data_IF_053991401751
#
_entry.id   IF_053991401751
#
_cell.length_a   1.000
_cell.length_b   1.000
_cell.length_c   1.000
_cell.angle_alpha   90.00
_cell.angle_beta   90.00
_cell.angle_gamma   90.00
#
_symmetry.space_group_name_H-M   'P 1'
#
loop_
_entity.id
_entity.type
_entity.pdbx_description
1 polymer ?
#
# COMPACT_ATOMS: atom_id res chain seq x y z
N UNK A 1 13.62 -15.70 -9.44
CA UNK A 1 14.84 -15.49 -10.64
C UNK A 1 14.81 -16.57 -11.91
N UNK A 2 14.30 -17.59 -11.47
CA UNK A 2 14.16 -18.56 -12.85
C UNK A 2 13.94 -17.78 -13.95
N UNK A 3 13.73 -16.61 -14.86
CA UNK A 3 13.26 -16.13 -15.85
C UNK A 3 14.71 -15.48 -15.97
N UNK A 4 15.32 -14.75 -15.02
CA UNK A 4 16.92 -13.73 -15.85
C UNK A 4 17.53 -14.83 -16.93
N UNK A 5 17.56 -16.14 -16.05
CA UNK A 5 18.25 -17.34 -17.33
C UNK A 5 18.02 -17.70 -18.50
N UNK A 6 16.84 -17.18 -18.34
CA UNK A 6 15.58 -17.57 -20.36
C UNK A 6 16.26 -16.03 -20.81
N UNK A 7 16.32 -15.06 -20.21
CA UNK A 7 16.69 -13.94 -20.67
C UNK A 7 18.12 -13.57 -21.31
N UNK A 8 19.10 -14.36 -19.93
CA UNK A 8 20.44 -14.26 -20.67
C UNK A 8 20.79 -15.06 -21.83
N UNK A 9 19.92 -16.27 -21.84
CA UNK A 9 20.24 -17.66 -23.14
C UNK A 9 19.80 -16.69 -24.28
N UNK A 10 18.77 -15.82 -24.42
CA UNK A 10 17.90 -14.79 -25.49
C UNK A 10 18.90 -13.91 -25.94
N UNK A 11 19.32 -13.38 -25.00
CA UNK A 11 20.67 -12.15 -25.13
C UNK A 11 21.59 -12.05 -25.56
N UNK A 12 22.03 -13.99 -25.62
CA UNK A 12 23.21 -14.58 -26.28
C UNK A 12 23.15 -14.54 -27.32
N UNK A 13 21.97 -14.84 -28.10
CA UNK A 13 21.96 -15.33 -29.37
C UNK A 13 22.16 -16.73 -29.61
N UNK A 14 22.00 -17.72 -28.87
CA UNK A 14 21.57 -18.74 -28.80
C UNK A 14 20.49 -19.52 -29.27
N UNK A 15 19.12 -19.20 -29.73
CA UNK A 15 18.39 -19.60 -30.00
C UNK A 15 17.24 -18.14 -30.94
N UNK A 16 18.16 -17.67 -31.54
CA UNK A 16 17.64 -16.49 -33.03
C UNK A 16 17.62 -15.44 -32.65
N UNK A 17 16.88 -14.60 -33.05
CA UNK A 17 17.15 -13.33 -33.17
C UNK A 17 15.79 -12.52 -32.23
N UNK A 18 15.83 -12.41 -30.95
CA UNK A 18 15.37 -11.60 -30.41
C UNK A 18 15.03 -10.00 -29.69
N UNK A 19 14.37 -9.49 -30.04
CA UNK A 19 14.82 -7.54 -29.46
C UNK A 19 13.90 -7.42 -28.76
N UNK A 20 12.65 -8.21 -28.29
CA UNK A 20 11.78 -7.94 -26.77
C UNK A 20 11.07 -8.90 -26.27
N UNK A 21 10.68 -8.75 -25.30
CA UNK A 21 10.15 -9.26 -24.33
C UNK A 21 8.70 -8.76 -23.56
N UNK A 22 7.95 -9.50 -23.23
CA UNK A 22 6.73 -9.34 -22.40
C UNK A 22 6.10 -10.32 -21.35
N UNK A 23 5.66 -10.20 -20.38
CA UNK A 23 5.49 -9.09 -20.02
C UNK A 23 6.19 -8.32 -18.67
N UNK A 24 6.41 -7.19 -18.41
CA UNK A 24 6.78 -6.86 -17.17
C UNK A 24 5.90 -5.79 -16.35
N UNK A 25 6.30 -6.26 -15.07
CA UNK A 25 4.95 -5.01 -14.42
C UNK A 25 5.67 -4.63 -13.10
N UNK A 26 6.11 -3.67 -12.75
CA UNK A 26 6.89 -3.19 -11.59
C UNK A 26 6.67 -3.19 -10.08
N UNK A 27 5.16 -3.60 -10.15
CA UNK A 27 4.70 -3.82 -8.55
C UNK A 27 4.64 -5.56 -8.82
N UNK A 28 5.31 -6.22 -9.76
CA UNK A 28 5.37 -7.48 -9.45
C UNK A 28 6.78 -7.97 -9.43
N UNK A 29 7.46 -7.36 -10.29
CA UNK A 29 9.11 -7.41 -9.71
C UNK A 29 9.98 -6.11 -10.70
N UNK A 30 10.05 -5.30 -9.75
CA UNK A 30 10.82 -4.07 -10.31
C UNK A 30 12.56 -4.54 -10.55
N UNK A 31 13.22 -5.32 -10.00
CA UNK A 31 14.06 -5.47 -9.89
C UNK A 31 14.83 -6.90 -11.56
N UNK A 32 13.83 -7.47 -12.33
CA UNK A 32 14.32 -7.60 -13.26
C UNK A 32 14.04 -6.73 -14.37
N UNK A 33 13.28 -5.67 -14.37
CA UNK A 33 13.14 -4.91 -15.20
C UNK A 33 14.88 -3.97 -15.25
N UNK A 34 14.82 -3.56 -13.80
CA UNK A 34 16.33 -2.96 -13.58
C UNK A 34 17.55 -3.58 -13.89
N UNK A 35 17.51 -4.72 -13.77
CA UNK A 35 18.36 -5.65 -14.26
C UNK A 35 18.41 -5.79 -15.99
N UNK A 36 17.53 -6.03 -16.37
CA UNK A 36 17.59 -5.91 -18.35
C UNK A 36 17.71 -4.47 -18.29
N UNK A 37 17.38 -3.82 -17.77
CA UNK A 37 17.73 -2.86 -18.34
C UNK A 37 19.11 -1.77 -18.25
N UNK A 38 19.83 -2.46 -16.89
CA UNK A 38 21.13 -1.71 -16.83
C UNK A 38 22.18 -2.96 -18.04
N UNK A 39 21.40 -4.02 -18.15
CA UNK A 39 22.07 -5.46 -18.69
C UNK A 39 22.46 -4.49 -20.62
N UNK A 40 21.17 -3.87 -20.78
CA UNK A 40 21.06 -3.41 -22.33
C UNK A 40 21.90 -2.06 -22.12
N UNK A 41 22.32 -1.37 -21.00
CA UNK A 41 22.83 0.14 -21.33
C UNK A 41 23.94 0.13 -21.20
N UNK A 42 24.90 -1.09 -20.59
CA UNK A 42 26.14 -0.90 -20.13
C UNK A 42 26.83 -2.14 -20.69
N UNK A 43 26.19 -3.47 -21.30
CA UNK A 43 26.55 -4.36 -22.32
C UNK A 43 26.66 -5.68 -21.06
N UNK A 44 27.52 -6.93 -21.23
CA UNK A 44 27.27 -7.73 -20.27
C UNK A 44 28.26 -8.31 -19.95
N UNK A 45 29.23 -6.91 -19.83
CA UNK A 45 30.61 -6.96 -19.17
C UNK A 45 30.68 -6.54 -17.38
N UNK A 46 29.65 -6.27 -16.86
CA UNK A 46 29.43 -6.02 -15.49
C UNK A 46 28.77 -6.86 -14.34
N UNK A 47 29.36 -7.50 -14.23
CA UNK A 47 28.95 -8.07 -13.10
C UNK A 47 28.87 -6.98 -11.86
N UNK A 48 28.17 -6.07 -11.61
CA UNK A 48 28.01 -5.02 -10.90
C UNK A 48 27.02 -4.91 -10.00
N UNK A 49 27.05 -4.90 -8.95
CA UNK A 49 26.60 -5.14 -7.64
C UNK A 49 24.81 -5.55 -7.78
N UNK A 50 24.40 -5.96 -7.07
CA UNK A 50 23.51 -6.88 -6.87
C UNK A 50 22.58 -5.17 -5.77
N UNK A 51 23.51 -4.76 -4.99
CA UNK A 51 23.19 -3.92 -3.81
C UNK A 51 22.46 -2.58 -4.56
N UNK A 52 22.74 -1.81 -5.61
CA UNK A 52 22.49 -0.71 -6.63
C UNK A 52 21.00 -0.97 -6.80
N UNK A 53 20.67 -1.84 -7.02
CA UNK A 53 19.34 -2.45 -7.58
C UNK A 53 18.35 -2.74 -6.99
N UNK A 54 18.78 -2.65 -5.32
CA UNK A 54 17.92 -2.85 -4.23
C UNK A 54 17.26 -1.91 -3.47
N UNK A 55 17.86 -0.31 -4.12
CA UNK A 55 17.19 0.95 -3.24
C UNK A 55 16.23 1.81 -4.49
N UNK A 56 15.94 1.16 -5.48
CA UNK A 56 15.32 1.90 -6.80
C UNK A 56 13.67 1.75 -6.42
N UNK A 57 13.04 3.29 -6.14
CA UNK A 57 12.27 3.46 -5.91
C UNK A 57 11.28 3.00 -7.06
N UNK A 58 9.65 2.81 -6.61
CA UNK A 58 8.72 2.65 -8.19
C UNK A 58 7.46 3.22 -7.54
N UNK A 59 6.85 4.41 -8.15
CA UNK A 59 5.30 4.88 -8.00
C UNK A 59 4.34 4.95 -9.03
N UNK A 60 3.06 4.50 -8.20
CA UNK A 60 2.37 4.62 -9.73
C UNK A 60 1.07 5.05 -9.00
N UNK A 61 0.71 6.32 -9.78
CA UNK A 61 -0.59 7.13 -9.50
C UNK A 61 -1.74 6.55 -10.19
N UNK A 62 -2.90 5.68 -8.83
CA UNK A 62 -3.81 5.33 -8.60
C UNK A 62 -5.06 6.42 -8.88
N UNK A 63 -5.04 7.78 -8.53
CA UNK A 63 -5.91 8.90 -8.45
C UNK A 63 -5.41 9.95 -8.95
N UNK A 64 -5.59 11.08 -9.79
CA UNK A 64 -5.33 12.36 -9.69
C UNK A 64 -7.11 13.09 -10.05
N UNK A 65 -6.27 14.09 -8.57
CA UNK A 65 -7.37 15.08 -9.03
C UNK A 65 -8.77 16.00 -10.13
N UNK A 66 -7.35 16.29 -11.36
CA UNK A 66 -7.83 16.33 -12.36
C UNK A 66 -8.29 16.00 -13.39
N UNK A 67 -8.80 14.54 -12.71
CA UNK A 67 -9.40 13.80 -13.69
C UNK A 67 -10.72 13.70 -13.67
N UNK A 68 -11.13 14.40 -12.75
CA UNK A 68 -12.48 14.24 -12.02
C UNK A 68 -13.41 12.91 -11.69
N UNK A 69 -12.24 11.82 -10.93
CA UNK A 69 -12.67 10.85 -11.21
C UNK A 69 -12.88 9.91 -9.59
N UNK A 70 -13.20 11.17 -8.50
CA UNK A 70 -13.42 11.04 -7.08
C UNK A 70 -14.66 10.33 -6.94
N UNK A 71 -15.75 10.18 -7.83
CA UNK A 71 -17.30 9.88 -7.86
C UNK A 71 -16.96 8.31 -8.19
N UNK A 72 -15.96 8.28 -9.30
CA UNK A 72 -16.07 6.86 -10.03
C UNK A 72 -15.02 5.92 -8.99
N UNK A 73 -14.20 6.18 -8.26
CA UNK A 73 -13.50 5.33 -7.34
C UNK A 73 -14.58 4.62 -6.60
N UNK A 74 -14.02 3.12 -6.37
CA UNK A 74 -14.45 2.46 -5.47
C UNK A 74 -14.57 2.66 -4.24
N UNK A 75 -16.05 2.33 -3.82
CA UNK A 75 -16.21 3.14 -2.57
C UNK A 75 -14.85 2.69 -0.98
N UNK A 76 -14.57 1.44 -0.66
CA UNK A 76 -13.53 1.82 0.01
C UNK A 76 -12.28 2.57 -0.15
N UNK A 77 -11.52 2.19 -1.91
CA UNK A 77 -10.50 3.80 -1.99
C UNK A 77 -11.25 4.47 -1.73
N UNK A 78 -11.78 5.31 -1.73
CA UNK A 78 -12.74 6.44 -1.19
C UNK A 78 -13.19 7.05 -0.14
N UNK A 79 -13.04 6.10 1.16
CA UNK A 79 -13.21 5.75 2.44
C UNK A 79 -12.00 6.08 2.63
N UNK A 80 -10.86 4.87 2.21
CA UNK A 80 -9.49 5.35 2.62
C UNK A 80 -8.80 6.66 2.20
N UNK A 81 -9.09 6.98 1.22
CA UNK A 81 -8.84 8.54 1.14
C UNK A 81 -9.00 9.56 1.88
N UNK A 82 -10.64 9.60 2.39
CA UNK A 82 -10.91 10.31 3.26
C UNK A 82 -10.46 10.27 4.79
N UNK A 83 -10.29 8.76 5.28
CA UNK A 83 -9.42 8.45 6.25
C UNK A 83 -8.05 9.06 6.07
N UNK A 84 -7.15 8.93 5.62
CA UNK A 84 -6.05 9.41 5.57
C UNK A 84 -5.89 10.50 4.93
N UNK A 85 -6.59 11.82 4.27
CA UNK A 85 -6.46 12.69 4.52
C UNK A 85 -6.82 13.25 5.63
N UNK A 86 -8.06 12.66 6.90
CA UNK A 86 -8.39 13.16 7.90
C UNK A 86 -6.91 12.44 9.08
N UNK A 87 -6.14 11.73 8.81
CA UNK A 87 -5.26 11.39 10.18
C UNK A 87 -3.97 12.34 9.09
N UNK A 88 -3.63 12.31 8.12
CA UNK A 88 -2.52 13.07 7.61
C UNK A 88 -3.31 14.52 8.38
N UNK A 89 -3.85 15.36 8.25
CA UNK A 89 -4.39 16.93 8.95
C UNK A 89 -3.92 17.14 10.41
N UNK A 90 -4.57 16.05 11.00
CA UNK A 90 -3.94 15.47 12.50
C UNK A 90 -2.52 15.46 12.87
N UNK A 91 -2.04 14.35 11.83
CA UNK A 91 -0.83 14.39 11.74
C UNK A 91 0.25 15.73 11.71
N UNK A 92 -0.34 16.27 10.36
CA UNK A 92 0.36 17.51 10.01
C UNK A 92 0.43 18.32 11.01
N UNK A 93 -0.97 18.53 11.38
CA UNK A 93 -1.22 20.13 12.51
C UNK A 93 -1.36 20.04 14.11
N UNK A 94 -1.57 18.51 14.27
CA UNK A 94 -1.42 18.55 16.00
C UNK A 94 -0.36 18.96 16.82
N UNK A 95 0.87 19.47 15.86
CA UNK A 95 1.86 19.91 16.99
C UNK A 95 1.80 21.49 16.78
N UNK A 96 0.90 22.27 15.83
CA UNK A 96 1.51 23.56 15.36
C UNK A 96 0.37 24.12 16.38
N UNK A 97 1.10 25.15 16.63
CA UNK A 97 0.04 26.26 17.64
C UNK A 97 -1.48 26.55 16.77
N UNK A 98 -1.96 26.40 15.69
CA UNK A 98 -2.57 26.47 14.60
C UNK A 98 -3.68 26.09 15.31
N UNK A 99 -3.47 24.43 16.59
CA UNK A 99 -4.84 24.09 16.98
C UNK A 99 -5.40 25.01 18.17
N UNK A 100 -4.43 26.04 18.49
CA UNK A 100 -5.05 26.68 19.34
C UNK A 100 -5.90 28.15 18.74
N UNK A 101 -7.10 27.61 19.13
CA UNK A 101 -8.54 28.08 18.96
C UNK A 101 -8.96 29.22 17.78
N UNK A 102 -8.21 29.71 17.27
CA UNK A 102 -7.78 30.73 16.36
C UNK A 102 -7.56 30.60 14.86
N UNK A 103 -7.30 29.48 14.23
CA UNK A 103 -6.90 28.93 12.77
C UNK A 103 -7.68 27.60 12.69
N UNK A 104 -8.03 27.78 11.53
CA UNK A 104 -8.93 26.55 11.03
C UNK A 104 -7.80 25.83 9.69
N UNK A 105 -8.15 24.71 9.39
CA UNK A 105 -7.23 24.48 8.68
C UNK A 105 -7.96 23.18 7.81
N UNK A 106 -9.10 23.08 7.50
CA UNK A 106 -9.62 21.96 6.74
C UNK A 106 -8.73 21.34 5.89
N UNK A 107 -8.67 20.03 5.81
CA UNK A 107 -8.49 19.31 4.20
C UNK A 107 -9.77 19.68 3.46
N UNK A 108 -9.37 20.28 1.97
CA UNK A 108 -10.05 20.88 1.40
C UNK A 108 -10.45 19.52 0.48
N UNK A 109 -9.33 19.27 -0.33
CA UNK A 109 -9.80 18.28 -1.37
C UNK A 109 -8.17 16.76 -0.97
N UNK A 110 -8.74 15.80 -1.68
CA UNK A 110 -7.35 14.90 -1.94
C UNK A 110 -6.86 15.50 -3.49
N UNK A 111 -5.27 15.85 -3.70
CA UNK A 111 -5.01 15.75 -4.61
C UNK A 111 -4.35 14.65 -5.71
N UNK A 112 -4.05 13.75 -5.01
CA UNK A 112 -3.28 12.60 -5.81
C UNK A 112 -3.30 10.97 -4.80
N UNK A 113 -2.95 9.98 -5.49
CA UNK A 113 -3.19 8.89 -4.78
C UNK A 113 -2.01 7.91 -5.30
N UNK A 114 -0.99 7.76 -4.45
CA UNK A 114 0.59 7.22 -5.56
C UNK A 114 0.53 5.87 -4.77
N UNK A 115 0.80 5.02 -5.74
CA UNK A 115 1.78 3.59 -4.50
C UNK A 115 2.67 3.64 -4.68
N UNK A 116 3.74 3.20 -3.41
CA UNK A 116 4.84 3.74 -3.44
C UNK A 116 5.68 1.98 -3.16
N UNK A 117 6.69 1.73 -3.73
CA UNK A 117 7.23 0.36 -3.82
C UNK A 117 8.96 0.14 -3.80
N UNK A 118 9.33 0.42 -2.74
CA UNK A 118 10.78 0.19 -2.72
C UNK A 118 11.39 -1.13 -3.54
N UNK A 119 12.06 -1.17 -4.07
CA UNK A 119 12.53 -2.71 -4.59
C UNK A 119 13.03 -3.65 -4.16
N UNK A 120 13.66 -3.70 -2.55
CA UNK A 120 13.22 -4.59 -1.65
C UNK A 120 12.34 -4.94 -0.54
N UNK A 121 11.35 -3.74 -0.71
CA UNK A 121 9.93 -3.83 0.31
C UNK A 121 8.79 -4.66 0.12
N UNK A 122 8.84 -5.97 0.70
CA UNK A 122 7.52 -6.60 0.72
C UNK A 122 6.26 -6.05 0.36
N UNK A 123 5.71 -5.31 1.14
CA UNK A 123 4.79 -4.02 1.18
C UNK A 123 4.78 -2.91 0.42
N UNK A 124 3.69 -2.26 -0.24
CA UNK A 124 3.99 -1.07 -0.72
C UNK A 124 3.34 -0.15 0.41
N UNK A 125 3.70 1.32 0.07
CA UNK A 125 3.12 2.01 1.17
C UNK A 125 2.29 3.08 0.42
N UNK A 126 1.70 3.62 0.79
CA UNK A 126 0.22 4.54 0.42
C UNK A 126 1.01 5.62 0.64
N UNK A 127 0.67 6.68 -0.62
CA UNK A 127 1.39 8.07 -0.06
C UNK A 127 0.25 8.75 -1.07
N UNK A 128 -0.37 9.71 -0.01
CA UNK A 128 -1.36 10.68 -0.18
C UNK A 128 -1.39 12.25 -0.41
N UNK A 129 -1.31 12.63 -1.19
CA UNK A 129 -1.52 14.07 -1.82
C UNK A 129 -3.28 14.67 -1.24
N UNK A 130 -2.81 15.63 -0.06
CA UNK A 130 -3.83 16.88 0.05
C UNK A 130 -3.40 17.89 0.32
N UNK A 131 -5.02 18.81 0.16
CA UNK A 131 -4.74 20.35 0.10
C UNK A 131 -5.89 20.84 0.81
N UNK A 132 -5.51 22.51 1.52
CA UNK A 132 -6.15 23.03 2.02
C UNK A 132 -5.80 24.59 2.23
N UNK A 133 -7.03 25.31 2.58
CA UNK A 133 -6.90 26.44 3.39
C UNK A 133 -7.08 26.85 4.74
N UNK A 134 -5.77 27.51 5.22
CA UNK A 134 -5.84 27.46 6.63
C UNK A 134 -6.28 28.91 6.40
N UNK A 135 -7.37 29.32 7.67
CA UNK A 135 -8.21 30.80 7.89
C UNK A 135 -8.12 31.18 9.28
N UNK A 136 -7.74 32.21 9.70
CA UNK A 136 -8.00 32.83 10.86
C UNK A 136 -9.70 33.03 11.58
N UNK A 137 -9.97 32.80 12.94
CA UNK A 137 -11.41 32.77 13.23
C UNK A 137 -10.64 34.33 14.59
N UNK A 138 -11.67 34.90 14.05
CA UNK A 138 -12.88 35.46 13.27
C UNK A 138 -12.62 36.13 12.27
N UNK A 139 -13.30 35.37 11.04
CA UNK A 139 -12.96 36.22 9.67
C UNK A 139 -13.03 37.90 9.28
N UNK A 140 -12.46 38.67 10.31
CA UNK A 140 -12.08 40.24 10.46
C UNK A 140 -11.03 40.55 9.71
N UNK A 141 -10.21 39.68 9.46
CA UNK A 141 -9.26 39.61 8.93
C UNK A 141 -9.19 38.59 7.80
N UNK A 142 -9.08 38.77 6.03
CA UNK A 142 -9.07 37.70 5.18
C UNK A 142 -7.68 37.23 4.96
N UNK A 143 -7.01 36.92 6.30
CA UNK A 143 -5.71 36.15 6.15
C UNK A 143 -6.05 34.46 6.05
N UNK A 144 -6.14 34.53 4.65
CA UNK A 144 -5.16 32.61 4.40
C UNK A 144 -4.21 32.27 3.84
N UNK A 145 -4.04 31.12 3.85
CA UNK A 145 -2.60 30.65 3.19
C UNK A 145 -2.95 29.22 2.34
N UNK A 146 -2.70 28.68 1.45
CA UNK A 146 -3.22 27.72 0.77
C UNK A 146 -1.73 26.66 1.12
N UNK A 147 -2.18 25.38 1.13
CA UNK A 147 -1.19 24.54 1.81
C UNK A 147 -1.54 23.17 0.67
N UNK A 148 -0.24 22.37 0.60
CA UNK A 148 -0.19 21.44 -0.21
C UNK A 148 0.59 20.03 0.99
N UNK A 149 0.01 18.83 1.10
CA UNK A 149 1.25 18.04 1.49
C UNK A 149 1.18 16.82 0.90
N UNK A 150 1.87 15.74 1.16
CA UNK A 150 2.08 14.49 0.82
C UNK A 150 2.27 13.58 2.08
N UNK A 151 1.37 12.42 2.81
CA UNK A 151 1.30 11.55 3.96
C UNK A 151 1.84 10.38 3.23
N UNK A 152 2.73 9.62 3.61
CA UNK A 152 2.89 8.18 3.23
C UNK A 152 2.76 7.25 4.35
N UNK A 153 1.57 6.13 4.30
CA UNK A 153 0.71 5.72 5.02
C UNK A 153 1.28 4.06 4.89
N UNK A 154 1.68 3.48 5.93
CA UNK A 154 2.22 1.95 5.78
C UNK A 154 1.08 1.23 6.58
N UNK A 155 0.56 0.27 5.52
CA UNK A 155 -0.30 -0.99 5.93
C UNK A 155 0.41 -1.57 6.93
N UNK A 156 -0.17 -2.14 8.28
CA UNK A 156 -0.34 -2.77 9.31
C UNK A 156 -0.97 -4.13 8.80
N UNK A 157 0.47 -5.27 9.06
CA UNK A 157 -0.25 -6.27 8.67
C UNK A 157 -0.21 -7.16 10.18
N UNK A 158 -1.12 -7.26 11.03
CA UNK A 158 -1.89 -8.01 12.50
C UNK A 158 -2.03 -9.53 12.16
N UNK A 159 -0.97 -9.94 11.78
CA UNK A 159 -0.75 -11.29 11.89
C UNK A 159 -0.32 -12.30 13.04
N UNK A 160 -1.27 -12.83 13.40
CA UNK A 160 -1.09 -14.05 15.14
C UNK A 160 -0.53 -15.31 13.91
N UNK A 161 0.55 -16.17 14.00
CA UNK A 161 1.34 -17.24 14.16
C UNK A 161 0.99 -18.06 15.28
N UNK A 162 0.48 -19.08 15.27
CA UNK A 162 0.49 -19.89 16.58
C UNK A 162 2.02 -20.17 16.34
N UNK A 163 2.06 -21.06 17.76
CA UNK A 163 4.00 -21.04 18.01
C UNK A 163 4.00 -22.65 17.79
N UNK A 164 2.81 -23.71 17.16
CA UNK A 164 2.83 -24.88 17.02
C UNK A 164 3.56 -25.31 16.10
N UNK A 165 3.97 -26.81 16.21
CA UNK A 165 4.80 -27.42 14.69
C UNK A 165 4.55 -27.68 14.00
N UNK A 166 3.19 -27.28 13.33
CA UNK A 166 3.00 -27.24 11.96
C UNK A 166 2.83 -26.07 11.47
N UNK A 167 1.94 -24.88 12.13
CA UNK A 167 2.07 -23.46 12.11
C UNK A 167 3.55 -22.92 11.80
N UNK A 168 4.61 -23.11 12.55
CA UNK A 168 6.56 -22.44 12.41
C UNK A 168 6.49 -22.82 10.79
N UNK A 169 6.68 -23.54 10.60
CA UNK A 169 6.93 -24.58 9.63
C UNK A 169 6.58 -24.69 8.24
N UNK A 170 4.77 -24.68 8.00
CA UNK A 170 4.05 -24.40 6.74
C UNK A 170 3.70 -23.13 6.05
N UNK A 171 2.37 -22.67 6.93
CA UNK A 171 1.99 -21.22 6.87
C UNK A 171 2.90 -20.27 6.84
N UNK A 172 3.13 -19.60 5.61
CA UNK A 172 4.00 -18.62 5.48
C UNK A 172 3.50 -17.41 5.75
N UNK A 173 2.51 -16.86 5.25
CA UNK A 173 1.71 -16.06 5.19
C UNK A 173 0.10 -16.21 4.84
N UNK A 174 -0.40 -15.16 5.54
CA UNK A 174 -2.01 -14.87 4.82
C UNK A 174 -2.51 -13.43 4.20
N UNK A 175 -3.04 -13.42 3.67
CA UNK A 175 -3.25 -11.99 3.60
C UNK A 175 -4.73 -11.90 2.74
N UNK A 176 -5.57 -10.53 3.36
CA UNK A 176 -6.74 -10.21 2.50
C UNK A 176 -6.93 -9.30 1.55
N UNK A 177 -8.04 -9.52 0.61
CA UNK A 177 -8.13 -8.62 -0.51
C UNK A 177 -9.48 -8.56 -0.89
N UNK A 178 -9.89 -7.84 -1.84
CA UNK A 178 -10.81 -7.72 -3.02
C UNK A 178 -10.76 -8.51 -4.21
N UNK A 179 -9.49 -7.84 -4.75
CA UNK A 179 -9.34 -8.08 -6.09
C UNK A 179 -8.38 -9.38 -6.25
N UNK A 180 -8.30 -10.43 -6.40
CA UNK A 180 -7.37 -11.71 -6.86
C UNK A 180 -7.05 -11.64 -8.13
N UNK A 181 -6.14 -11.56 -8.26
CA UNK A 181 -5.15 -12.39 -9.64
C UNK A 181 -4.83 -13.57 -9.85
N UNK A 182 -5.53 -14.86 -10.53
CA UNK A 182 -5.38 -15.70 -10.36
C UNK A 182 -3.87 -15.87 -11.21
N UNK A 183 -3.35 -15.18 -12.16
CA UNK A 183 -1.93 -15.41 -13.44
C UNK A 183 -0.97 -14.74 -12.41
N UNK A 184 -0.87 -13.90 -12.06
CA UNK A 184 -0.16 -13.42 -11.03
C UNK A 184 0.34 -13.73 -9.55
N UNK A 185 -0.58 -14.63 -9.21
CA UNK A 185 -1.08 -15.46 -7.74
C UNK A 185 -1.16 -14.61 -6.64
N UNK A 186 -1.68 -13.07 -6.99
CA UNK A 186 -1.66 -12.01 -5.52
C UNK A 186 -3.15 -11.18 -6.05
N UNK A 187 -3.01 -10.22 -4.86
CA UNK A 187 -4.04 -9.45 -4.28
C UNK A 187 -3.83 -8.33 -5.16
N UNK A 188 -4.67 -7.45 -5.94
CA UNK A 188 -4.70 -6.21 -6.54
C UNK A 188 -5.08 -5.30 -5.88
N UNK A 189 -5.63 -5.19 -5.33
CA UNK A 189 -6.47 -4.32 -3.98
C UNK A 189 -5.65 -3.71 -2.92
N UNK A 190 -4.62 -2.62 -3.47
CA UNK A 190 -3.47 -1.95 -2.64
C UNK A 190 -4.16 -1.19 -1.66
N UNK A 191 -5.18 -0.91 -1.01
CA UNK A 191 -6.09 -0.21 -0.24
C UNK A 191 -6.52 -1.33 0.94
N UNK A 192 -6.08 -2.19 0.29
CA UNK A 192 -6.90 -3.78 1.30
C UNK A 192 -5.79 -3.62 2.66
N UNK A 193 -6.04 -3.79 3.81
CA UNK A 193 -7.30 -4.97 4.08
C UNK A 193 -8.58 -4.41 4.37
N UNK A 194 -8.73 -2.90 4.05
CA UNK A 194 -10.39 -2.47 4.08
C UNK A 194 -11.45 -3.23 3.25
N UNK A 195 -12.47 -3.58 3.88
CA UNK A 195 -13.45 -4.53 3.12
C UNK A 195 -14.70 -3.73 3.29
N UNK A 196 -15.78 -3.99 1.99
CA UNK A 196 -16.67 -3.37 2.08
C UNK A 196 -17.99 -4.10 2.95
N UNK A 197 -18.83 -3.61 3.48
CA UNK A 197 -20.20 -4.30 3.82
C UNK A 197 -20.65 -5.13 2.71
N UNK A 198 -21.03 -6.27 2.75
CA UNK A 198 -21.68 -7.15 2.05
C UNK A 198 -20.70 -8.10 0.79
N UNK A 199 -19.34 -7.51 1.07
CA UNK A 199 -18.56 -8.12 0.18
C UNK A 199 -17.91 -9.04 0.45
N UNK A 200 -17.43 -9.62 -0.55
CA UNK A 200 -16.96 -11.57 -0.54
C UNK A 200 -14.98 -11.47 -0.46
N UNK A 201 -14.34 -11.23 0.32
CA UNK A 201 -13.17 -10.84 0.07
C UNK A 201 -12.93 -12.36 0.17
N UNK A 202 -11.42 -12.34 -0.63
CA UNK A 202 -10.73 -13.23 -0.73
C UNK A 202 -9.45 -13.58 0.03
N UNK A 203 -9.02 -14.22 0.93
CA UNK A 203 -7.91 -14.90 2.02
C UNK A 203 -7.23 -15.91 1.07
N UNK A 204 -5.52 -14.93 0.51
CA UNK A 204 -4.78 -15.08 -0.08
C UNK A 204 -3.66 -16.44 1.00
N UNK A 205 -3.18 -17.33 0.92
CA UNK A 205 -2.01 -18.19 1.56
C UNK A 205 -1.33 -18.60 0.88
N UNK A 206 0.10 -18.51 1.66
CA UNK A 206 1.47 -19.06 1.18
C UNK A 206 1.83 -20.01 2.03
N UNK A 207 2.10 -21.46 1.60
CA UNK A 207 2.43 -22.63 2.07
C UNK A 207 3.95 -22.79 1.40
N UNK A 208 4.63 -23.35 2.74
CA UNK A 208 5.87 -24.43 2.23
C UNK A 208 6.01 -25.54 2.79
N UNK A 209 6.10 -26.21 1.52
CA UNK A 209 5.64 -27.55 1.50
C UNK A 209 7.39 -28.10 1.32
N UNK A 210 7.77 -29.16 2.20
CA UNK A 210 9.03 -29.96 2.04
C UNK A 210 8.10 -31.32 2.20
N UNK A 211 8.28 -32.35 0.94
CA UNK A 211 8.22 -33.35 0.77
C UNK A 211 9.02 -33.96 1.24
N UNK A 212 9.33 -35.35 1.58
CA UNK A 212 10.00 -36.08 2.39
C UNK A 212 10.62 -37.29 1.28
N UNK A 213 11.53 -37.46 0.69
CA UNK A 213 12.41 -38.35 -0.15
C UNK A 213 11.28 -39.61 -0.23
N UNK A 214 10.47 -40.08 -1.32
CA UNK A 214 9.54 -40.76 -1.25
C UNK A 214 8.29 -40.50 -1.14
N UNK A 215 7.58 -40.10 -1.10
CA UNK A 215 6.38 -39.58 -1.01
C UNK A 215 6.35 -38.20 -2.20
N UNK A 216 5.31 -38.39 -3.20
CA UNK A 216 5.42 -37.88 -4.68
C UNK A 216 3.80 -36.64 -3.73
N UNK A 217 3.50 -36.80 -3.72
CA UNK A 217 2.05 -36.36 -2.94
C UNK A 217 1.73 -35.72 -1.25
N UNK A 218 1.75 -34.15 -1.27
CA UNK A 218 1.14 -33.82 -0.20
C UNK A 218 -0.03 -33.29 -0.03
N UNK A 219 -1.32 -33.73 0.89
CA UNK A 219 -2.66 -33.51 1.11
C UNK A 219 -2.78 -33.45 2.06
N UNK A 220 -3.39 -31.87 2.55
CA UNK A 220 -3.89 -31.48 3.93
C UNK A 220 -4.88 -30.94 3.68
N UNK A 221 -5.93 -30.82 4.65
CA UNK A 221 -7.14 -30.05 4.77
C UNK A 221 -6.76 -28.91 5.99
N UNK A 222 -7.56 -27.80 5.46
CA UNK A 222 -7.35 -26.99 6.69
C UNK A 222 -9.25 -26.38 6.73
N UNK A 223 -9.39 -25.69 7.64
CA UNK A 223 -10.35 -24.94 7.91
C UNK A 223 -10.21 -23.11 8.04
N UNK A 224 -11.19 -22.50 7.13
CA UNK A 224 -10.89 -21.09 7.38
C UNK A 224 -12.12 -20.38 8.34
N UNK A 225 -11.85 -20.06 9.19
CA UNK A 225 -13.20 -19.26 9.72
C UNK A 225 -13.00 -18.17 9.47
N UNK A 226 -14.11 -17.80 9.66
CA UNK A 226 -15.04 -16.00 9.91
C UNK A 226 -14.92 -15.74 10.75
N UNK A 227 -14.88 -14.48 11.39
CA UNK A 227 -15.55 -14.18 12.54
C UNK A 227 -15.97 -13.01 12.58
N UNK A 228 -16.86 -12.84 13.28
CA UNK A 228 -17.64 -11.03 13.14
C UNK A 228 -16.99 -10.58 14.36
N UNK A 229 -17.08 -9.14 14.21
CA UNK A 229 -16.33 -8.12 15.00
C UNK A 229 -16.74 -8.40 16.74
N UNK A 230 -17.91 -8.92 17.24
CA UNK A 230 -18.10 -9.30 18.23
C UNK A 230 -17.73 -11.05 18.71
N UNK A 231 -17.02 -11.67 17.72
CA UNK A 231 -16.39 -13.07 17.99
C UNK A 231 -16.77 -14.25 17.87
N UNK A 232 -18.10 -13.62 16.95
CA UNK A 232 -19.25 -15.47 16.66
C UNK A 232 -18.43 -15.66 15.36
N UNK A 233 -18.70 -17.14 14.81
CA UNK A 233 -18.57 -17.50 14.04
C UNK A 233 -19.29 -17.23 12.57
N UNK A 234 -18.84 -16.76 11.65
CA UNK A 234 -19.95 -16.24 10.45
C UNK A 234 -20.44 -17.52 9.47
N UNK A 235 -18.65 -17.83 9.24
CA UNK A 235 -18.87 -18.69 8.28
C UNK A 235 -17.67 -19.67 8.52
N UNK A 236 -17.47 -21.33 8.06
CA UNK A 236 -15.97 -22.15 7.97
C UNK A 236 -16.27 -22.74 6.78
N UNK A 237 -14.82 -22.28 5.96
CA UNK A 237 -14.87 -23.45 4.77
C UNK A 237 -13.78 -24.12 4.78
N UNK A 238 -13.96 -25.47 4.16
CA UNK A 238 -12.92 -26.75 4.13
C UNK A 238 -12.50 -26.31 2.98
N UNK A 239 -10.64 -26.20 3.20
CA UNK A 239 -10.07 -26.12 2.10
C UNK A 239 -8.64 -27.54 1.85
N UNK A 240 -8.66 -27.59 0.51
CA UNK A 240 -7.89 -28.75 0.60
C UNK A 240 -6.45 -28.17 -0.11
N UNK A 241 -5.55 -28.68 0.93
CA UNK A 241 -3.92 -28.31 0.41
C UNK A 241 -3.67 -29.59 -0.86
N UNK A 242 -3.19 -29.30 -1.74
CA UNK A 242 -2.44 -30.27 -2.65
C UNK A 242 -1.09 -29.91 -2.87
N UNK A 243 0.02 -30.27 -2.78
CA UNK A 243 1.08 -30.25 -3.75
C UNK A 243 1.95 -31.30 -4.10
N UNK A 244 2.52 -31.29 -5.63
CA UNK A 244 2.85 -32.41 -6.21
C UNK A 244 4.75 -32.13 -6.02
N UNK A 245 4.70 -30.99 -5.57
CA UNK A 245 6.52 -30.91 -6.01
C UNK A 245 6.85 -30.05 -4.40
N UNK A 246 7.99 -30.10 -3.65
CA UNK A 246 8.47 -29.34 -2.63
C UNK A 246 8.41 -27.54 -3.14
N UNK A 247 8.45 -27.01 -2.12
CA UNK A 247 8.64 -25.19 -2.40
C UNK A 247 7.43 -24.35 -2.11
N UNK A 248 7.17 -23.42 -2.51
CA UNK A 248 6.13 -22.64 -2.33
C UNK A 248 4.97 -22.99 -2.87
N UNK A 249 3.77 -23.10 -2.34
CA UNK A 249 2.06 -23.16 -3.12
C UNK A 249 1.60 -21.67 -2.48
N UNK A 250 0.75 -21.38 -3.71
CA UNK A 250 -0.56 -20.32 -3.06
C UNK A 250 -1.29 -20.73 -3.35
N UNK A 251 -2.43 -20.70 -2.20
CA UNK A 251 -3.54 -20.77 -2.48
C UNK A 251 -4.48 -19.82 -2.02
N UNK A 252 -5.80 -19.40 -2.47
CA UNK A 252 -6.68 -18.66 -2.26
C UNK A 252 -8.37 -19.23 -2.34
N UNK A 253 -9.04 -18.74 -1.33
CA UNK A 253 -10.11 -18.54 -1.14
C UNK A 253 -11.30 -17.77 -1.15
N UNK A 254 -12.38 -17.46 -1.85
CA UNK A 254 -13.26 -16.49 -1.65
C UNK A 254 -14.20 -16.85 -0.31
N UNK A 255 -14.60 -15.93 0.26
CA UNK A 255 -15.92 -16.40 1.34
C UNK A 255 -16.79 -16.31 0.22
N UNK A 256 -17.74 -17.07 1.22
CA UNK A 256 -18.88 -17.47 0.15
C UNK A 256 -20.01 -16.09 1.04
N UNK A 257 -20.08 -16.12 1.43
CA UNK A 257 -21.15 -15.31 2.08
C UNK A 257 -20.80 -13.38 2.24
N UNK A 258 -21.61 -12.65 1.97
CA UNK A 258 -20.88 -11.34 2.11
C UNK A 258 -20.96 -10.77 3.37
N UNK A 259 -20.11 -10.21 3.79
CA UNK A 259 -19.97 -9.43 5.62
C UNK A 259 -21.19 -8.20 6.15
N UNK A 260 -21.44 -9.19 7.03
CA UNK A 260 -22.92 -8.66 7.61
C UNK A 260 -23.06 -7.21 8.43
N UNK A 261 -21.52 -7.20 8.97
CA UNK A 261 -21.50 -6.11 9.78
C UNK A 261 -20.12 -5.14 9.55
N UNK A 262 -20.33 -4.13 10.33
CA UNK A 262 -19.00 -2.89 10.34
C UNK A 262 -18.31 -3.45 11.40
N UNK A 263 -17.05 -2.93 11.52
CA UNK A 263 -16.23 -3.10 12.78
C UNK A 263 -14.99 -4.15 12.30
N UNK A 264 -14.29 -4.47 13.08
CA UNK A 264 -13.00 -5.83 13.11
C UNK A 264 -13.33 -6.78 12.97
N UNK A 265 -13.22 -7.60 11.32
CA UNK A 265 -13.48 -8.52 11.57
C UNK A 265 -12.23 -9.56 11.75
N UNK A 266 -12.53 -11.05 12.22
CA UNK A 266 -11.07 -11.78 12.13
C UNK A 266 -11.16 -13.28 11.04
N UNK A 267 -10.37 -13.37 10.52
CA UNK A 267 -10.23 -14.99 9.48
C UNK A 267 -9.02 -15.81 10.65
N UNK A 268 -9.67 -16.95 10.54
CA UNK A 268 -8.74 -17.92 11.14
C UNK A 268 -8.31 -19.07 10.18
N UNK A 269 -7.43 -19.54 9.76
CA UNK A 269 -6.46 -20.63 8.91
C UNK A 269 -6.67 -21.55 10.20
N UNK A 270 -7.07 -22.59 10.55
CA UNK A 270 -6.87 -23.86 11.59
C UNK A 270 -6.60 -25.26 10.76
N UNK A 271 -5.97 -26.41 11.62
CA UNK A 271 -5.95 -27.43 11.33
C UNK A 271 -6.38 -28.11 11.81
N UNK A 272 -7.06 -29.30 11.54
CA UNK A 272 -8.28 -29.45 12.14
C UNK A 272 -8.98 -29.59 12.95
N UNK A 273 -10.11 -29.39 14.14
CA UNK A 273 -10.94 -28.05 14.82
C UNK A 273 -10.53 -27.22 15.73
N UNK A 274 -9.41 -27.92 16.17
CA UNK A 274 -8.75 -27.01 17.42
C UNK A 274 -7.22 -26.63 17.25
N UNK A 275 -6.65 -26.98 15.85
CA UNK A 275 -4.99 -26.19 15.48
C UNK A 275 -4.88 -24.67 14.96
N UNK A 276 -4.67 -23.75 15.85
CA UNK A 276 -4.54 -22.03 15.30
C UNK A 276 -3.86 -22.57 14.62
N UNK A 277 -3.22 -21.77 13.57
CA UNK A 277 -2.69 -21.30 12.74
C UNK A 277 -1.75 -19.70 12.56
N UNK A 278 -2.80 -19.48 12.09
CA UNK A 278 -2.53 -18.19 11.63
C UNK A 278 -4.22 -17.81 12.18
N UNK A 279 -3.98 -16.44 12.62
CA UNK A 279 -5.62 -15.11 13.00
C UNK A 279 -4.77 -13.71 12.16
N UNK A 280 -5.84 -13.01 11.32
CA UNK A 280 -5.49 -11.75 10.84
C UNK A 280 -6.92 -10.77 11.02
N UNK A 281 -7.09 -10.22 12.06
CA UNK A 281 -7.99 -9.20 12.16
C UNK A 281 -8.25 -8.29 10.76
N UNK A 282 -9.12 -7.79 10.31
CA UNK A 282 -9.80 -6.96 9.12
C UNK A 282 -10.91 -6.04 9.41
N UNK A 283 -10.51 -4.30 8.82
CA UNK A 283 -11.80 -3.79 9.41
C UNK A 283 -12.50 -4.10 7.85
N UNK A 284 -13.76 -3.86 8.07
CA UNK A 284 -15.10 -4.05 7.54
C UNK A 284 -15.51 -2.75 7.79
N UNK A 285 -16.21 -2.13 6.75
CA UNK A 285 -16.64 -0.76 6.76
C UNK A 285 -17.93 -0.91 5.76
N UNK A 286 -18.91 0.30 6.32
CA UNK A 286 -19.99 0.54 5.60
C UNK A 286 -19.78 1.64 4.09
N UNK A 287 -19.57 1.23 3.09
CA UNK A 287 -18.98 2.20 2.01
C UNK A 287 -19.35 3.69 1.94
N UNK A 288 -21.08 4.06 2.40
CA UNK A 288 -21.73 4.97 2.41
C UNK A 288 -21.23 5.67 4.06
N UNK A 289 -20.87 4.96 5.32
CA UNK A 289 -20.51 5.66 6.17
C UNK A 289 -19.55 7.01 5.81
N UNK A 290 -19.62 8.42 6.48
CA UNK A 290 -18.86 9.51 5.87
C UNK A 290 -18.42 10.03 7.73
N UNK A 291 -18.99 9.68 8.65
CA UNK A 291 -18.17 9.98 9.89
C UNK A 291 -17.21 9.32 10.27
N UNK A 292 -15.87 10.05 9.96
CA UNK A 292 -14.57 9.60 10.68
C UNK A 292 -14.57 9.21 11.97
N UNK A 293 -15.48 10.15 12.84
CA UNK A 293 -15.14 9.60 14.08
C UNK A 293 -15.62 7.32 14.37
N UNK A 294 -16.42 7.18 13.12
CA UNK A 294 -16.88 5.62 13.70
C UNK A 294 -15.96 5.46 12.83
N UNK A 295 -15.69 5.73 11.67
CA UNK A 295 -14.50 5.04 10.52
C UNK A 295 -12.82 4.88 11.21
N UNK A 296 -12.38 5.67 12.41
CA UNK A 296 -11.12 5.98 12.54
C UNK A 296 -10.92 4.96 13.28
N UNK A 297 -11.86 4.92 14.34
CA UNK A 297 -11.89 3.40 15.56
C UNK A 297 -11.59 2.28 14.93
N UNK A 298 -11.74 1.66 13.46
CA UNK A 298 -11.95 0.85 12.70
C UNK A 298 -10.41 0.80 12.09
N UNK A 299 -10.01 1.87 11.34
CA UNK A 299 -9.35 1.66 10.12
C UNK A 299 -7.68 2.08 11.08
N UNK A 300 -7.83 2.68 11.91
CA UNK A 300 -6.18 3.08 12.92
C UNK A 300 -5.67 1.62 12.87
N UNK A 301 -6.17 0.86 14.05
CA UNK A 301 -5.60 -0.59 13.81
C UNK A 301 -4.80 -1.20 12.48
N UNK A 302 -5.06 -0.67 11.50
CA UNK A 302 -3.92 -1.29 10.06
C UNK A 302 -3.68 -0.75 9.24
N UNK A 303 -3.56 0.97 9.74
CA UNK A 303 -2.89 1.99 9.13
C UNK A 303 -1.70 2.89 10.09
N UNK A 304 -0.53 3.18 9.71
CA UNK A 304 0.22 4.20 9.84
C UNK A 304 0.80 5.28 9.88
N UNK A 305 0.74 6.46 9.57
CA UNK A 305 1.87 7.53 9.02
C UNK A 305 3.30 7.18 9.38
N UNK A 306 3.87 6.82 8.23
CA UNK A 306 5.36 6.91 8.28
C UNK A 306 5.84 8.37 8.66
N UNK A 307 5.24 9.41 7.42
CA UNK A 307 6.51 10.59 7.32
C UNK A 307 4.97 11.16 6.30
N UNK A 308 5.45 12.52 6.29
CA UNK A 308 4.92 13.22 5.60
C UNK A 308 5.83 14.57 5.32
N UNK A 309 5.37 14.93 4.21
CA UNK A 309 6.25 16.06 3.81
C UNK A 309 5.29 17.54 3.19
N UNK A 310 6.41 18.77 3.05
CA UNK A 310 5.20 20.00 2.40
C UNK A 310 5.61 19.82 0.87
N UNK A 311 4.49 19.79 -0.13
CA UNK A 311 4.23 20.10 -1.67
C UNK A 311 4.41 21.72 -1.75
N UNK A 312 5.54 21.92 -2.13
CA UNK A 312 5.99 23.53 -2.05
C UNK A 312 5.93 24.11 -1.23
N UNK A 313 6.47 25.87 -1.51
CA UNK A 313 6.24 26.58 -0.19
C UNK A 313 4.80 27.28 0.18
N UNK A 314 3.81 27.13 0.91
CA UNK A 314 2.23 27.71 1.65
C UNK A 314 2.73 29.38 0.64
N UNK A 315 1.63 29.36 -0.03
CA UNK A 315 1.36 30.51 -0.84
C UNK A 315 0.87 31.17 0.41
N UNK A 316 1.22 32.68 0.83
CA UNK A 316 0.66 33.44 1.49
C UNK A 316 -0.28 34.81 1.16
N UNK A 317 -1.10 34.91 0.84
CA UNK A 317 -2.31 36.13 0.27
C UNK A 317 -2.17 36.43 1.41
N UNK A 318 -1.54 37.25 2.08
CA UNK A 318 -1.10 37.93 3.80
C UNK A 318 -1.09 39.58 3.29
N UNK A 319 -2.43 40.23 2.78
CA UNK A 319 -2.33 41.83 3.06
C UNK A 319 -2.93 42.10 4.83
N UNK A 320 -1.50 42.59 5.47
CA UNK A 320 -1.92 43.01 7.11
C UNK A 320 -1.57 42.14 8.25
N UNK A 321 -0.92 42.70 9.20
CA UNK A 321 -0.51 42.27 10.81
C UNK A 321 -1.64 41.49 11.62
N UNK A 322 -1.80 40.03 11.12
CA UNK A 322 -3.01 39.23 11.93
C UNK A 322 -1.72 38.42 13.01
N UNK A 323 -1.61 38.80 13.71
CA UNK A 323 -0.55 37.93 14.82
C UNK A 323 -0.90 36.55 14.94
N UNK A 324 -1.81 35.80 15.10
CA UNK A 324 -2.06 34.60 15.13
C UNK A 324 -1.93 33.59 13.89
N UNK A 325 -1.94 33.95 13.02
CA UNK A 325 -1.59 33.70 11.48
C UNK A 325 -0.29 33.75 11.11
N UNK A 326 0.51 34.58 11.51
CA UNK A 326 2.15 35.11 11.46
C UNK A 326 2.40 34.06 12.52
N UNK A 327 1.97 33.28 13.63
CA UNK A 327 2.71 31.79 14.18
C UNK A 327 2.49 30.77 13.50
N UNK A 328 1.07 30.46 12.84
CA UNK A 328 0.68 29.10 12.44
C UNK A 328 1.74 29.39 11.60
N UNK A 329 1.56 29.91 10.67
CA UNK A 329 2.77 29.33 8.92
C UNK A 329 3.99 29.02 9.45
N UNK A 330 4.75 30.07 10.46
CA UNK A 330 6.36 29.38 10.38
C UNK A 330 5.97 28.51 11.73
N UNK A 331 5.54 27.63 12.30
CA UNK A 331 5.16 26.47 12.86
C UNK A 331 4.51 25.24 12.40
N UNK A 332 3.71 25.49 11.22
CA UNK A 332 3.68 24.38 10.32
C UNK A 332 4.76 24.33 9.33
N UNK A 333 5.63 25.43 8.73
CA UNK A 333 6.84 24.99 8.14
C UNK A 333 8.22 24.73 9.22
N UNK A 334 8.21 24.99 10.39
CA UNK A 334 8.57 24.27 11.23
C UNK A 334 8.84 22.98 12.21
N UNK A 335 7.49 22.82 11.90
CA UNK A 335 7.23 21.54 12.28
C UNK A 335 7.41 20.28 11.15
N UNK A 336 7.41 20.42 9.67
CA UNK A 336 7.02 19.83 8.89
C UNK A 336 8.24 20.12 7.71
N UNK A 337 9.39 20.67 8.21
CA UNK A 337 11.10 21.36 7.21
C UNK A 337 11.24 20.21 6.45
N UNK A 338 10.78 19.26 5.89
CA UNK A 338 10.69 18.25 4.87
C UNK A 338 9.79 18.53 3.56
N UNK A 339 10.66 19.74 3.04
CA UNK A 339 10.48 19.68 1.16
C UNK A 339 9.74 18.21 0.85
N UNK A 340 8.91 18.15 0.30
CA UNK A 340 8.55 16.88 -0.12
C UNK A 340 9.92 16.30 -1.65
N UNK A 341 10.17 17.21 -1.87
CA UNK A 341 11.63 17.12 -3.37
C UNK A 341 12.37 16.51 -2.73
N UNK A 342 13.30 16.74 -1.30
CA UNK A 342 13.98 16.71 -0.57
C UNK A 342 14.07 15.19 -0.08
N UNK A 343 13.11 14.07 -0.16
CA UNK A 343 12.70 12.89 0.20
C UNK A 343 13.06 11.82 -0.76
N UNK A 344 13.33 10.66 -0.33
CA UNK A 344 13.43 9.71 -1.39
C UNK A 344 12.14 8.59 -1.47
N UNK A 345 11.03 9.16 -1.03
CA UNK A 345 9.52 8.05 -1.27
C UNK A 345 8.37 9.00 -1.55
N UNK A 346 8.86 10.49 -1.47
CA UNK A 346 7.46 11.57 -2.05
C UNK A 346 7.49 11.18 -3.59
N UNK A 347 6.78 11.52 -3.78
CA UNK A 347 6.23 10.92 -5.57
C UNK A 347 6.79 12.21 -6.23
N UNK A 348 6.99 13.62 -5.49
CA UNK A 348 7.68 14.71 -5.92
C UNK A 348 8.98 14.62 -5.54
N UNK A 349 9.62 13.59 -5.30
CA UNK A 349 11.28 13.13 -5.08
C UNK A 349 11.80 13.19 -6.67
N UNK A 350 12.61 13.46 -7.02
CA UNK A 350 13.75 13.40 -7.48
C UNK A 350 13.53 11.69 -8.73
N UNK A 351 13.17 11.41 -9.91
CA UNK A 351 13.44 9.64 -10.50
C UNK A 351 13.86 9.86 -11.53
N UNK A 352 15.21 10.26 -11.36
CA UNK A 352 16.08 10.04 -12.85
C UNK A 352 15.96 9.43 -13.78
N UNK A 353 15.06 7.58 -13.46
CA UNK A 353 14.92 6.67 -14.46
C UNK A 353 13.98 6.72 -15.87
N UNK A 354 12.63 7.60 -14.48
CA UNK A 354 11.62 8.01 -15.77
C UNK A 354 11.29 9.19 -15.54
N UNK A 355 12.26 10.38 -15.91
CA UNK A 355 12.15 11.47 -16.50
C UNK A 355 13.07 11.54 -17.37
N UNK A 356 12.21 12.08 -18.79
CA UNK A 356 13.05 11.96 -19.91
C UNK A 356 13.53 13.44 -19.91
N UNK A 357 14.53 13.35 -20.38
CA UNK A 357 15.41 14.15 -19.90
C UNK A 357 15.78 15.25 -21.88
N UNK A 358 16.52 16.09 -21.85
CA UNK A 358 16.81 16.25 -23.49
C UNK A 358 17.11 15.65 -24.37
N UNK A 359 16.98 15.46 -25.63
CA UNK A 359 18.18 14.32 -26.68
C UNK A 359 19.88 15.14 -26.02
N UNK A 360 20.21 13.64 -25.91
CA UNK A 360 21.89 14.12 -26.00
C UNK A 360 21.98 14.06 -27.14
N UNK A 361 23.49 14.42 -27.70
CA UNK A 361 23.78 14.16 -29.13
C UNK A 361 24.45 12.75 -29.52
N UNK A 362 23.97 12.23 -29.98
CA UNK A 362 24.26 10.55 -30.25
C UNK A 362 26.23 10.78 -30.42
N UNK A 363 26.52 9.44 -29.52
CA UNK A 363 28.42 9.87 -29.96
C UNK A 363 28.97 8.66 -30.71
#
# INVERSE_FOLDING_TARGET
>A
MADWDRLQKVTRGSNGLHFFARKFDPLIDLRIIVQLERTVANGSSQRQSTDLASSLPYWQNEFHHVDDQLHSLDPRRRVFLNYAAHVGRRYLLQPTSCNVGSVDCPVERVLQFNLFKQSNAEMMDLLVSIGGTCRSEPALHDASFQWSAEVRLQRQRKITFNSGKWSKNRLLDIQLGNEYDVKEEMLRDYVAPIVAKNDRPFLRQRWSVALSDGKDNFSSTVLVVWSTPDGRIDEVQKQQLKANSSGVVVVHLQKQIGLSEDGIWSVRVQKNSDELLAEMPFPVIDPNERLMEKLAPVLDPFFSIKSACLIGKPNSTVMSHSFTMSQCTPDLLQAYYVDCNSTDWSSHSADSISQLLLLLPDR
#
